data_IF_627891245687
#
_entry.id   IF_627891245687
#
_cell.length_a   1.000
_cell.length_b   1.000
_cell.length_c   1.000
_cell.angle_alpha   90.00
_cell.angle_beta   90.00
_cell.angle_gamma   90.00
#
_symmetry.space_group_name_H-M   'P 1'
#
loop_
_entity.id
_entity.type
_entity.pdbx_description
1 polymer ?
#
# COMPACT_ATOMS: atom_id res chain seq x y z
N UNK A 1 -28.74 64.55 -40.57
CA UNK A 1 -26.89 65.10 -40.98
C UNK A 1 -25.98 65.75 -39.83
N UNK A 2 -25.25 65.19 -39.43
CA UNK A 2 -24.63 66.01 -38.63
C UNK A 2 -24.20 65.44 -36.93
N UNK A 3 -22.90 64.63 -37.32
CA UNK A 3 -22.16 63.84 -36.43
C UNK A 3 -21.34 64.66 -35.37
N UNK A 4 -21.52 64.52 -34.21
CA UNK A 4 -20.81 64.92 -32.74
C UNK A 4 -20.40 63.36 -32.04
N UNK A 5 -18.89 63.41 -32.56
CA UNK A 5 -17.74 62.68 -31.77
C UNK A 5 -17.70 63.23 -29.98
N UNK A 6 -18.02 62.39 -29.09
CA UNK A 6 -17.14 62.75 -27.67
C UNK A 6 -16.56 61.36 -27.20
N UNK A 7 -16.35 60.90 -27.48
CA UNK A 7 -14.94 60.93 -25.85
C UNK A 7 -15.16 60.25 -24.79
N UNK A 8 -15.17 58.83 -24.66
CA UNK A 8 -14.29 58.28 -23.80
C UNK A 8 -14.79 57.97 -22.27
N UNK A 9 -15.59 57.64 -21.59
CA UNK A 9 -15.52 57.53 -19.77
C UNK A 9 -15.03 56.46 -20.19
N UNK A 10 -14.43 56.09 -19.12
CA UNK A 10 -12.87 54.95 -17.81
C UNK A 10 -14.76 54.97 -17.33
N UNK A 11 -14.65 53.51 -16.76
CA UNK A 11 -15.05 52.98 -15.82
C UNK A 11 -15.34 51.51 -16.27
N UNK A 12 -13.92 50.79 -14.58
CA UNK A 12 -14.25 49.33 -14.47
C UNK A 12 -15.11 48.49 -14.35
N UNK A 13 -15.49 47.26 -14.76
CA UNK A 13 -15.50 46.09 -14.06
C UNK A 13 -16.12 44.67 -14.43
N UNK A 14 -15.13 43.88 -14.49
CA UNK A 14 -15.43 42.13 -14.15
C UNK A 14 -16.81 41.36 -15.06
N UNK A 15 -16.71 40.77 -15.76
CA UNK A 15 -16.42 39.06 -15.82
C UNK A 15 -17.76 38.14 -16.55
N UNK A 16 -16.90 37.27 -16.63
CA UNK A 16 -17.81 35.66 -17.40
C UNK A 16 -18.18 36.22 -18.63
N UNK A 17 -18.26 34.85 -19.70
CA UNK A 17 -18.36 33.59 -19.41
C UNK A 17 -18.45 32.85 -20.77
N UNK A 18 -17.97 31.58 -21.86
CA UNK A 18 -18.41 30.98 -22.38
C UNK A 18 -18.22 31.39 -24.25
N UNK A 19 -17.89 30.16 -24.97
CA UNK A 19 -17.13 28.78 -24.95
C UNK A 19 -16.56 28.51 -26.53
N UNK A 20 -16.11 27.06 -26.01
CA UNK A 20 -16.02 26.39 -27.31
C UNK A 20 -15.06 26.44 -28.71
N UNK A 21 -13.87 26.14 -28.95
CA UNK A 21 -13.91 24.52 -29.64
C UNK A 21 -12.70 24.33 -30.21
N UNK A 22 -11.71 23.40 -29.37
CA UNK A 22 -11.17 21.79 -29.99
C UNK A 22 -10.20 22.22 -31.49
N UNK A 23 -9.33 21.89 -30.76
CA UNK A 23 -8.13 20.76 -31.81
C UNK A 23 -6.64 20.96 -31.17
N UNK A 24 -6.10 19.47 -30.93
CA UNK A 24 -5.00 19.18 -31.54
C UNK A 24 -3.56 19.93 -30.98
N UNK A 25 -2.88 19.48 -29.51
CA UNK A 25 -1.92 18.93 -29.19
C UNK A 25 -1.56 17.47 -28.63
N UNK A 26 -1.88 16.78 -29.32
CA UNK A 26 -1.65 15.06 -28.86
C UNK A 26 0.14 15.82 -28.86
N UNK A 27 0.67 15.42 -27.37
CA UNK A 27 1.77 15.63 -27.48
C UNK A 27 2.07 14.86 -26.50
N UNK A 28 1.73 13.41 -25.52
CA UNK A 28 2.05 13.03 -24.17
C UNK A 28 3.33 12.81 -24.09
N UNK A 29 4.07 14.53 -24.02
CA UNK A 29 5.37 14.13 -23.40
C UNK A 29 5.64 13.63 -21.92
N UNK A 30 5.09 12.68 -21.66
CA UNK A 30 5.18 12.31 -20.46
C UNK A 30 6.51 11.17 -19.96
N UNK A 31 7.56 11.57 -19.94
CA UNK A 31 8.80 11.10 -19.72
C UNK A 31 9.65 12.09 -18.97
N UNK A 32 9.62 13.18 -18.57
CA UNK A 32 10.47 13.78 -17.60
C UNK A 32 9.53 14.35 -16.20
N UNK A 33 9.68 13.69 -15.38
CA UNK A 33 10.19 13.47 -13.95
C UNK A 33 9.81 11.79 -13.76
N UNK A 34 10.71 11.02 -13.83
CA UNK A 34 11.52 10.05 -13.09
C UNK A 34 11.46 10.59 -12.00
N UNK A 35 10.64 10.61 -10.86
CA UNK A 35 10.25 10.84 -9.45
C UNK A 35 11.09 9.67 -9.24
N UNK A 36 12.51 10.26 -8.53
CA UNK A 36 13.54 8.94 -7.97
C UNK A 36 12.76 8.15 -6.65
N UNK A 37 12.01 6.82 -7.18
CA UNK A 37 11.50 6.26 -6.39
C UNK A 37 12.37 5.55 -5.88
N UNK A 38 13.08 6.40 -4.52
CA UNK A 38 14.41 5.89 -3.77
C UNK A 38 13.69 4.71 -3.18
N UNK A 39 13.27 3.42 -3.20
CA UNK A 39 13.27 2.38 -2.47
C UNK A 39 14.10 2.43 -1.22
N UNK A 40 13.89 2.14 -0.41
CA UNK A 40 14.33 2.05 1.19
C UNK A 40 14.00 0.89 1.32
N UNK A 41 15.45 -0.02 0.60
CA UNK A 41 15.42 -1.03 1.11
C UNK A 41 16.06 -1.41 2.36
N UNK A 42 16.01 -2.11 3.17
CA UNK A 42 16.50 -2.12 4.86
C UNK A 42 17.80 -2.36 5.03
N UNK A 43 19.01 -1.39 5.48
CA UNK A 43 20.30 -1.94 5.12
C UNK A 43 20.92 -2.89 5.70
N UNK A 44 20.81 -4.13 5.94
CA UNK A 44 21.97 -4.95 6.48
C UNK A 44 23.00 -5.04 5.41
N UNK A 45 24.45 -4.98 5.93
CA UNK A 45 25.01 -5.67 5.41
C UNK A 45 25.57 -6.77 4.24
N UNK A 46 24.73 -7.80 4.41
CA UNK A 46 24.68 -9.09 4.27
C UNK A 46 23.22 -9.73 3.51
N UNK A 47 22.24 -8.67 3.60
CA UNK A 47 20.90 -8.92 3.20
C UNK A 47 21.47 -9.62 1.52
N UNK A 48 21.95 -9.28 0.67
CA UNK A 48 21.57 -9.06 -0.98
C UNK A 48 20.40 -8.83 -1.14
N UNK A 49 20.24 -7.36 -0.44
CA UNK A 49 18.86 -6.69 -1.03
C UNK A 49 18.62 -6.24 -2.34
N UNK A 50 17.50 -6.62 -2.83
CA UNK A 50 16.85 -6.66 -4.46
C UNK A 50 17.53 -8.03 -5.30
N UNK A 51 18.34 -8.86 -4.79
CA UNK A 51 18.85 -10.13 -5.53
C UNK A 51 17.57 -10.63 -6.02
N UNK A 52 16.50 -10.23 -5.56
CA UNK A 52 14.94 -10.74 -6.91
C UNK A 52 14.36 -9.94 -6.73
N UNK A 53 13.48 -9.39 -7.54
CA UNK A 53 12.28 -8.12 -8.39
C UNK A 53 11.21 -9.22 -8.86
N UNK A 54 10.00 -8.79 -8.32
CA UNK A 54 9.18 -9.22 -9.01
C UNK A 54 7.90 -8.40 -8.82
N UNK A 55 7.04 -8.18 -9.82
CA UNK A 55 5.71 -7.58 -10.20
C UNK A 55 4.84 -8.77 -9.54
N UNK A 56 3.93 -8.15 -8.42
CA UNK A 56 3.31 -9.00 -7.38
C UNK A 56 1.67 -9.10 -7.82
N UNK A 57 1.21 -8.06 -8.80
CA UNK A 57 0.32 -7.86 -9.23
C UNK A 57 -0.66 -6.89 -8.10
N UNK A 58 -1.63 -6.90 -8.15
CA UNK A 58 -2.87 -5.65 -7.14
C UNK A 58 -3.04 -6.53 -5.95
N UNK A 59 -1.77 -6.72 -4.97
CA UNK A 59 -2.51 -7.69 -3.96
C UNK A 59 -3.25 -7.03 -2.33
N UNK A 60 -3.42 -5.95 -3.08
CA UNK A 60 -4.18 -5.12 -2.06
C UNK A 60 -5.34 -4.93 -2.46
N UNK A 61 -6.05 -5.17 -3.84
CA UNK A 61 -7.56 -4.46 -4.65
C UNK A 61 -7.58 -3.21 -4.86
N UNK A 62 -6.61 -2.24 -4.70
CA UNK A 62 -6.51 -0.86 -5.08
C UNK A 62 -6.44 -0.77 -6.41
N UNK A 63 -6.44 -1.38 -7.58
CA UNK A 63 -6.48 -1.22 -9.08
C UNK A 63 -4.29 -0.91 -9.35
N UNK A 64 -3.69 -0.61 -8.52
CA UNK A 64 -1.83 -0.85 -8.71
C UNK A 64 -1.66 -1.98 -8.36
N UNK A 65 -0.50 -1.62 -9.11
CA UNK A 65 0.72 -2.81 -9.00
C UNK A 65 1.42 -2.93 -7.89
N UNK A 66 1.35 -3.69 -7.69
CA UNK A 66 2.31 -4.19 -6.36
C UNK A 66 4.12 -5.05 -6.56
N UNK A 67 4.82 -4.38 -5.62
CA UNK A 67 6.58 -5.04 -5.59
C UNK A 67 6.91 -5.79 -4.95
N UNK A 68 7.30 -7.06 -5.04
CA UNK A 68 8.23 -7.56 -4.00
C UNK A 68 10.09 -7.27 -4.26
N UNK A 69 10.62 -7.34 -3.02
CA UNK A 69 12.00 -7.61 -3.41
C UNK A 69 12.44 -8.42 -2.22
N UNK A 70 13.46 -9.68 -2.94
CA UNK A 70 13.74 -10.31 -2.14
C UNK A 70 15.04 -10.35 -0.86
N UNK A 71 15.63 -10.53 -0.32
CA UNK A 71 16.90 -10.44 0.62
C UNK A 71 17.47 -11.47 1.01
N UNK A 72 18.09 -12.82 0.34
CA UNK A 72 17.96 -13.66 0.85
C UNK A 72 19.21 -13.91 1.50
N UNK A 73 20.05 -13.04 2.15
CA UNK A 73 21.32 -13.11 2.90
C UNK A 73 20.83 -12.55 4.24
N UNK A 74 19.34 -11.80 4.51
CA UNK A 74 19.44 -10.98 5.93
C UNK A 74 19.11 -12.10 7.06
N UNK A 75 19.50 -11.42 8.26
CA UNK A 75 19.46 -12.48 9.87
C UNK A 75 18.05 -11.77 9.88
N UNK A 76 17.63 -12.74 10.61
CA UNK A 76 16.28 -12.93 11.64
C UNK A 76 17.21 -12.34 13.11
N UNK A 77 16.88 -11.20 13.75
CA UNK A 77 17.05 -10.27 14.53
C UNK A 77 18.37 -11.28 15.32
N UNK A 78 19.51 -11.52 14.48
CA UNK A 78 20.79 -11.51 14.78
C UNK A 78 20.75 -12.91 15.62
N UNK A 79 20.07 -14.03 15.33
CA UNK A 79 19.74 -15.44 15.70
C UNK A 79 19.30 -16.65 14.70
N UNK A 80 19.26 -16.15 13.87
CA UNK A 80 18.91 -17.20 12.13
C UNK A 80 19.99 -16.38 11.22
N UNK A 81 20.98 -16.54 10.87
CA UNK A 81 21.65 -15.81 10.09
C UNK A 81 21.44 -16.14 9.23
N UNK A 82 21.20 -15.78 8.14
CA UNK A 82 20.82 -15.99 6.38
C UNK A 82 19.71 -16.91 6.22
N UNK A 83 18.65 -16.31 7.32
CA UNK A 83 17.14 -16.80 7.17
C UNK A 83 16.38 -16.27 5.63
N UNK A 84 16.92 -14.53 5.51
CA UNK A 84 16.29 -14.21 4.64
C UNK A 84 14.90 -13.80 4.44
N UNK A 85 14.86 -12.45 3.95
CA UNK A 85 13.36 -11.74 4.23
C UNK A 85 13.12 -11.74 2.58
N UNK A 86 11.73 -10.81 2.55
CA UNK A 86 11.23 -10.55 1.45
C UNK A 86 10.57 -9.03 1.98
N UNK A 87 10.59 -8.19 0.74
CA UNK A 87 10.23 -6.80 1.69
C UNK A 87 9.12 -6.29 0.43
N UNK A 88 7.38 -6.63 0.75
CA UNK A 88 6.79 -6.30 -0.12
C UNK A 88 6.50 -4.49 -0.30
N UNK A 89 6.38 -4.12 -1.69
CA UNK A 89 5.94 -2.54 -1.37
C UNK A 89 4.53 -2.37 -2.44
N UNK A 90 3.67 -1.84 -1.56
CA UNK A 90 2.16 -1.36 -1.91
C UNK A 90 2.65 -0.47 -2.85
N UNK A 91 2.14 -0.29 -4.06
CA UNK A 91 2.00 0.93 -4.83
C UNK A 91 0.51 1.63 -4.65
N UNK A 92 1.17 2.84 -5.25
CA UNK A 92 0.15 3.94 -5.83
C UNK A 92 0.46 4.45 -6.81
N UNK A 93 1.05 4.26 -7.86
CA UNK A 93 2.19 4.24 -8.79
C UNK A 93 1.01 5.00 -10.06
N UNK A 94 -0.32 5.15 -10.08
CA UNK A 94 -1.05 5.77 -11.06
C UNK A 94 -1.67 7.08 -10.06
N UNK A 95 -1.56 7.03 -8.88
CA UNK A 95 -1.91 8.90 -8.20
C UNK A 95 -1.63 10.00 -8.57
N UNK A 96 -1.62 10.96 -8.27
CA UNK A 96 -0.83 12.48 -8.57
C UNK A 96 0.17 12.35 -7.30
N UNK A 97 0.52 11.80 -6.72
CA UNK A 97 1.86 11.52 -5.68
C UNK A 97 2.15 10.01 -6.35
N UNK A 98 2.95 9.75 -7.01
CA UNK A 98 3.22 8.22 -7.68
C UNK A 98 4.54 7.48 -5.87
N UNK A 99 3.92 6.71 -5.56
CA UNK A 99 4.79 6.26 -4.85
C UNK A 99 4.20 4.89 -3.62
N UNK A 100 5.20 4.49 -2.83
CA UNK A 100 4.50 3.40 -1.54
C UNK A 100 3.46 3.91 -1.32
N UNK A 101 2.35 3.26 -1.02
CA UNK A 101 1.43 3.34 0.41
C UNK A 101 1.78 2.31 1.58
N UNK A 102 2.15 1.79 1.54
CA UNK A 102 2.54 0.64 2.46
C UNK A 102 3.75 -0.53 2.83
N UNK A 103 4.51 -0.93 3.29
CA UNK A 103 5.66 -1.69 2.94
C UNK A 103 5.42 -2.77 4.22
N UNK A 104 5.70 -4.13 3.57
CA UNK A 104 5.53 -5.36 4.41
C UNK A 104 6.86 -5.84 4.67
N UNK A 105 7.24 -7.03 5.39
CA UNK A 105 7.87 -7.80 5.25
C UNK A 105 7.93 -9.55 6.05
N UNK A 106 8.08 -10.21 4.92
CA UNK A 106 8.40 -11.48 5.33
C UNK A 106 9.70 -12.19 5.63
N UNK A 107 9.49 -12.64 6.67
CA UNK A 107 10.82 -13.34 7.43
C UNK A 107 11.20 -14.42 7.06
N UNK A 108 12.67 -15.28 6.58
CA UNK A 108 12.56 -17.01 6.83
C UNK A 108 12.21 -17.07 8.46
N UNK A 109 12.09 -18.57 8.62
CA UNK A 109 11.87 -19.06 9.86
C UNK A 109 12.91 -20.02 10.22
N UNK A 110 14.14 -20.21 9.57
CA UNK A 110 15.19 -21.08 9.77
C UNK A 110 16.50 -20.22 9.07
N UNK A 111 17.60 -20.42 10.08
CA UNK A 111 18.48 -20.41 9.57
C UNK A 111 19.31 -20.41 8.58
N UNK A 112 19.54 -19.96 7.44
CA UNK A 112 20.40 -20.46 6.24
C UNK A 112 19.47 -20.49 5.18
N UNK A 113 18.58 -20.52 5.10
CA UNK A 113 16.95 -21.01 4.23
C UNK A 113 17.07 -19.96 3.04
N UNK A 114 17.75 -19.21 3.11
CA UNK A 114 17.92 -18.03 1.80
C UNK A 114 16.25 -17.46 1.28
N UNK A 115 15.42 -17.43 2.11
CA UNK A 115 13.96 -16.89 1.85
C UNK A 115 13.98 -15.25 0.82
N UNK A 116 13.61 -15.46 0.14
CA UNK A 116 13.72 -14.30 -1.38
C UNK A 116 14.34 -14.45 -1.75
N UNK A 117 15.02 -15.40 -2.00
CA UNK A 117 15.86 -16.21 -3.79
C UNK A 117 15.02 -15.84 -4.63
N UNK A 118 14.10 -16.32 -4.89
CA UNK A 118 13.07 -16.52 -5.82
C UNK A 118 11.47 -16.08 -5.57
N UNK A 119 10.86 -15.35 -6.36
CA UNK A 119 9.92 -14.60 -6.09
C UNK A 119 9.16 -14.66 -7.66
N UNK A 120 7.18 -14.63 -7.73
CA UNK A 120 7.25 -14.25 -8.73
C UNK A 120 5.46 -14.01 -8.45
N UNK A 121 4.73 -12.69 -8.94
CA UNK A 121 3.28 -13.08 -9.02
C UNK A 121 2.48 -14.26 -9.59
N UNK A 122 2.04 -14.89 -9.08
CA UNK A 122 0.84 -16.14 -9.63
C UNK A 122 -0.48 -15.18 -10.42
N UNK A 123 -0.86 -14.19 -10.28
CA UNK A 123 -2.71 -13.58 -10.11
C UNK A 123 -3.22 -13.84 -9.62
N UNK A 124 -4.66 -13.47 -9.27
CA UNK A 124 -5.31 -14.19 -8.46
C UNK A 124 -5.75 -15.47 -8.78
N UNK A 125 -4.96 -16.57 -7.62
CA UNK A 125 -4.93 -17.97 -8.35
C UNK A 125 -6.48 -18.83 -7.47
N UNK A 126 -7.06 -18.06 -6.28
CA UNK A 126 -7.96 -18.54 -5.58
C UNK A 126 -9.64 -17.91 -6.00
N UNK A 127 -9.71 -16.69 -6.58
CA UNK A 127 -10.64 -16.30 -7.29
C UNK A 127 -11.24 -15.34 -6.37
N UNK A 128 -10.45 -14.96 -5.84
CA UNK A 128 -11.28 -13.88 -4.41
C UNK A 128 -11.12 -12.21 -4.68
N UNK A 129 -10.52 -12.05 -5.70
CA UNK A 129 -9.93 -11.11 -6.30
C UNK A 129 -8.85 -10.28 -6.05
N UNK A 130 -8.10 -10.41 -5.05
CA UNK A 130 -6.57 -10.27 -5.23
C UNK A 130 -5.42 -10.74 -5.44
N UNK A 131 -4.45 -10.08 -6.15
CA UNK A 131 -3.51 -11.05 -7.08
C UNK A 131 -2.13 -11.80 -5.86
N UNK A 132 -1.76 -13.19 -5.77
CA UNK A 132 -0.83 -14.19 -5.14
C UNK A 132 -0.07 -13.43 -5.63
N UNK A 133 0.61 -14.73 -4.74
CA UNK A 133 2.27 -15.03 -5.17
C UNK A 133 2.88 -16.03 -4.40
N UNK A 134 3.97 -16.29 -4.86
CA UNK A 134 5.05 -17.40 -4.71
C UNK A 134 6.17 -16.69 -4.26
N UNK A 135 7.26 -17.55 -3.10
CA UNK A 135 8.30 -17.12 -2.78
C UNK A 135 8.94 -18.47 -2.32
N UNK A 136 10.10 -18.67 -2.81
CA UNK A 136 11.60 -19.64 -2.43
C UNK A 136 12.62 -19.29 -1.65
N UNK A 137 12.70 -20.38 -0.82
CA UNK A 137 14.07 -20.32 0.11
C UNK A 137 14.17 -22.15 -0.06
N UNK A 138 14.96 -21.97 -0.70
CA UNK A 138 15.79 -22.97 -1.68
C UNK A 138 16.80 -23.88 -1.29
N UNK A 139 17.33 -23.57 0.38
CA UNK A 139 17.68 -23.89 1.65
C UNK A 139 17.24 -24.50 2.76
N UNK A 140 15.79 -24.43 2.56
CA UNK A 140 14.76 -24.52 3.62
C UNK A 140 15.06 -26.29 4.18
N UNK A 141 15.03 -26.55 5.26
CA UNK A 141 15.42 -27.75 6.37
C UNK A 141 13.91 -28.55 6.54
N UNK A 142 13.84 -29.60 6.01
CA UNK A 142 12.86 -30.70 6.37
C UNK A 142 13.35 -31.60 7.28
N UNK A 143 13.26 -31.20 8.52
CA UNK A 143 13.62 -31.85 9.69
C UNK A 143 15.01 -32.14 10.03
N UNK A 144 15.28 -33.53 9.58
CA UNK A 144 16.64 -34.08 9.15
C UNK A 144 17.12 -33.82 8.34
N UNK A 145 16.25 -33.36 6.97
CA UNK A 145 17.08 -33.51 5.41
C UNK A 145 17.27 -31.81 5.29
N UNK A 146 18.63 -31.30 5.00
CA UNK A 146 18.70 -30.20 5.00
C UNK A 146 18.55 -29.68 3.13
N UNK A 147 18.77 -28.61 3.35
CA UNK A 147 18.95 -27.89 1.92
C UNK A 147 17.53 -28.98 1.18
N UNK A 148 16.90 -28.73 1.00
CA UNK A 148 15.43 -29.66 0.40
C UNK A 148 14.90 -28.24 -0.31
N UNK A 149 14.93 -27.51 0.30
CA UNK A 149 13.95 -26.61 -0.46
C UNK A 149 12.79 -26.38 0.04
N UNK A 150 12.17 -24.99 -0.17
CA UNK A 150 10.32 -24.73 -0.02
C UNK A 150 9.98 -23.70 -0.96
N UNK A 151 8.98 -23.61 -1.43
CA UNK A 151 8.02 -22.88 -2.32
C UNK A 151 6.42 -22.68 -1.55
N UNK A 152 6.61 -21.39 -0.86
CA UNK A 152 5.45 -21.17 -0.34
C UNK A 152 4.23 -20.07 -0.93
N UNK A 153 3.35 -20.29 -1.49
CA UNK A 153 2.53 -19.93 -2.13
C UNK A 153 1.39 -18.98 -0.93
N UNK A 154 1.32 -17.09 -0.83
CA UNK A 154 0.45 -16.56 -0.35
C UNK A 154 -0.11 -15.86 -0.98
N UNK A 155 -1.45 -16.22 -0.35
CA UNK A 155 -2.77 -15.76 -0.75
C UNK A 155 -3.16 -14.25 -0.17
N UNK A 156 -3.73 -13.12 -1.01
CA UNK A 156 -3.65 -12.31 -1.02
C UNK A 156 -5.06 -12.08 -0.10
N UNK A 157 -5.45 -11.30 0.68
CA UNK A 157 -6.80 -10.92 1.30
C UNK A 157 -7.15 -9.41 1.21
N UNK A 158 -8.59 -9.25 1.28
CA UNK A 158 -8.69 -8.32 1.85
C UNK A 158 -8.53 -7.76 3.85
N UNK A 159 -7.44 -6.93 3.90
CA UNK A 159 -7.72 -6.49 5.62
C UNK A 159 -8.81 -6.52 6.45
N UNK A 160 -9.13 -6.96 7.02
CA UNK A 160 -10.30 -6.36 7.68
C UNK A 160 -9.62 -5.36 8.28
N UNK A 161 -10.23 -4.14 7.96
CA UNK A 161 -10.46 -3.13 9.01
C UNK A 161 -10.29 -3.56 10.16
N UNK A 162 -9.83 -4.01 11.41
CA UNK A 162 -10.39 -4.05 12.53
C UNK A 162 -11.34 -3.08 12.88
N UNK A 163 -12.56 -2.89 12.85
CA UNK A 163 -13.57 -1.62 13.42
C UNK A 163 -12.72 -1.19 14.55
N UNK A 164 -12.51 0.26 14.34
CA UNK A 164 -11.63 0.65 15.28
C UNK A 164 -12.97 0.71 16.52
N UNK A 165 -12.92 0.04 17.66
CA UNK A 165 -13.71 0.07 18.77
C UNK A 165 -12.79 1.04 19.88
N UNK A 166 -13.68 2.00 19.67
CA UNK A 166 -13.48 3.62 20.62
C UNK A 166 -13.51 2.57 21.78
N UNK A 167 -12.85 2.56 23.18
CA UNK A 167 -12.59 1.93 23.84
C UNK A 167 -13.75 2.28 24.35
N UNK A 168 -14.66 0.85 25.26
CA UNK A 168 -15.47 0.46 26.14
C UNK A 168 -16.36 2.38 27.12
N UNK A 169 -16.93 2.75 26.51
CA UNK A 169 -17.47 3.55 27.69
C UNK A 169 -17.84 3.09 29.04
N UNK A 170 -16.46 4.12 29.96
CA UNK A 170 -16.86 4.08 30.94
C UNK A 170 -18.34 4.17 31.46
N UNK A 171 -18.37 3.44 31.99
CA UNK A 171 -19.56 3.67 32.86
C UNK A 171 -20.26 4.58 33.58
N UNK A 172 -20.94 5.66 33.00
CA UNK A 172 -21.55 6.71 33.77
C UNK A 172 -22.61 6.36 35.14
N UNK A 173 -21.80 6.91 35.69
CA UNK A 173 -22.67 7.11 37.27
C UNK A 173 -23.92 7.22 36.99
N UNK A 174 -24.37 6.13 37.71
CA UNK A 174 -26.25 6.19 37.31
C UNK A 174 -26.85 7.96 38.16
N UNK A 175 -27.40 8.51 37.32
CA UNK A 175 -28.67 9.36 38.01
C UNK A 175 -29.11 9.27 39.05
N UNK A 176 -28.85 9.11 39.73
CA UNK A 176 -30.24 8.64 41.02
C UNK A 176 -31.32 9.67 40.56
N UNK A 177 -32.22 8.76 40.08
CA UNK A 177 -33.89 9.36 40.32
C UNK A 177 -34.52 8.16 41.17
N UNK A 178 -35.06 9.88 42.26
CA UNK A 178 -35.21 9.62 43.12
C UNK A 178 -36.42 9.45 42.59
N UNK A 179 -37.60 8.99 42.78
CA UNK A 179 -38.82 8.72 42.48
C UNK A 179 -39.90 9.04 43.92
N UNK A 180 -41.12 9.71 43.69
CA UNK A 180 -41.77 10.45 44.64
C UNK A 180 -42.53 9.07 45.31
N UNK A 181 -42.32 7.99 46.08
CA UNK A 181 -43.26 6.93 46.76
C UNK A 181 -44.64 7.72 46.99
N UNK A 182 -46.00 7.67 46.18
CA UNK A 182 -47.37 7.61 46.20
C UNK A 182 -47.22 7.11 47.79
N UNK A 183 -48.35 7.54 48.21
CA UNK A 183 -48.82 7.57 49.74
C UNK A 183 -50.36 6.90 49.40
N UNK A 184 -50.61 5.33 49.42
CA UNK A 184 -52.10 4.71 49.83
C UNK A 184 -51.75 4.02 50.74
N UNK A 185 -53.10 5.07 51.08
CA UNK A 185 -53.27 4.13 52.81
C UNK A 185 -53.39 2.98 53.41
N UNK A 186 -54.00 2.61 54.75
CA UNK A 186 -54.38 2.22 55.55
C UNK A 186 -54.55 3.04 56.47
#
# INVERSE_FOLDING_TARGET
>A
MGSWRSKSSTGMALAALVALAMSASVQATYITELADLRLIAVQTAQAKNGQSVANLGDINGDGTLDLGFGAPGEDLGGTAPGAGAVSIMVGDFLADRPGPTGIFRLFGDQAGEAKGTSMAGVGDVNGDGFDDFVIGSPRWDLGATQDVGRVTLHLAVRQARRPFRPNSAAPRPAASSVAPSRVLGM
#
